data_IF_581177592405
#
_entry.id   IF_581177592405
#
_cell.length_a   1.000
_cell.length_b   1.000
_cell.length_c   1.000
_cell.angle_alpha   90.00
_cell.angle_beta   90.00
_cell.angle_gamma   90.00
#
_symmetry.space_group_name_H-M   'P 1'
#
loop_
_entity.id
_entity.type
_entity.pdbx_description
1 polymer ?
#
# COMPACT_ATOMS: atom_id res chain seq x y z
N UNK A 1 36.31 -31.86 -6.40
CA UNK A 1 35.98 -30.20 -5.72
C UNK A 1 36.52 -29.58 -5.11
N UNK A 2 37.78 -29.28 -4.86
CA UNK A 2 39.19 -28.58 -3.73
C UNK A 2 39.10 -27.15 -3.98
N UNK A 3 38.40 -26.44 -3.66
CA UNK A 3 38.53 -24.86 -3.86
C UNK A 3 38.40 -23.73 -2.94
N UNK A 4 38.63 -24.29 -1.26
CA UNK A 4 38.86 -23.14 -0.29
C UNK A 4 39.64 -24.04 0.76
N UNK A 5 40.70 -24.08 0.64
CA UNK A 5 41.71 -23.92 1.82
C UNK A 5 42.51 -22.62 1.91
N UNK A 6 42.47 -21.79 3.14
CA UNK A 6 43.39 -20.96 2.63
C UNK A 6 43.51 -20.80 4.44
N UNK A 7 44.73 -20.98 4.94
CA UNK A 7 44.93 -21.17 6.36
C UNK A 7 45.05 -19.66 7.14
N UNK A 8 44.32 -19.29 7.59
CA UNK A 8 44.58 -18.08 8.83
C UNK A 8 45.59 -18.31 10.16
N UNK A 9 46.12 -17.38 10.39
CA UNK A 9 47.10 -17.04 11.15
C UNK A 9 47.02 -16.74 12.83
N UNK A 10 45.88 -16.56 13.30
CA UNK A 10 45.71 -16.60 14.70
C UNK A 10 44.24 -17.70 15.33
N UNK A 11 45.19 -17.63 16.24
CA UNK A 11 44.14 -18.58 17.57
C UNK A 11 42.76 -18.82 17.39
N UNK A 12 42.18 -17.42 17.23
CA UNK A 12 40.73 -17.38 17.21
C UNK A 12 40.09 -17.11 15.38
N UNK A 13 40.50 -18.28 14.52
CA UNK A 13 39.89 -18.20 13.20
C UNK A 13 38.57 -17.80 13.12
N UNK A 14 37.94 -16.54 12.30
CA UNK A 14 36.70 -16.79 12.57
C UNK A 14 36.20 -18.43 11.50
N UNK A 15 34.88 -18.96 11.68
CA UNK A 15 34.53 -19.96 11.37
C UNK A 15 34.35 -20.02 9.70
N UNK A 16 33.90 -18.97 9.42
CA UNK A 16 33.65 -18.72 8.00
C UNK A 16 34.83 -17.98 7.44
N UNK A 17 34.72 -18.70 6.24
CA UNK A 17 36.04 -17.62 5.50
C UNK A 17 35.57 -16.66 4.68
N UNK A 18 36.41 -15.67 4.60
CA UNK A 18 35.61 -14.17 3.99
C UNK A 18 35.10 -14.16 2.94
N UNK A 19 35.50 -14.80 2.03
CA UNK A 19 34.62 -15.17 0.73
C UNK A 19 33.36 -15.20 0.91
N UNK A 20 33.29 -17.05 1.80
CA UNK A 20 32.03 -17.16 1.93
C UNK A 20 31.06 -16.15 2.54
N UNK A 21 31.63 -15.30 3.24
CA UNK A 21 30.36 -14.29 4.74
C UNK A 21 30.36 -13.36 2.89
N UNK A 22 31.33 -12.93 2.00
CA UNK A 22 30.78 -12.09 1.03
C UNK A 22 29.74 -12.56 0.33
N UNK A 23 29.45 -13.77 -0.25
CA UNK A 23 28.67 -14.43 -0.56
C UNK A 23 27.48 -14.55 -0.54
N UNK A 24 27.31 -14.52 1.07
CA UNK A 24 26.18 -14.82 1.38
C UNK A 24 25.75 -13.44 1.75
N UNK A 25 26.29 -12.16 2.05
CA UNK A 25 25.78 -11.02 2.01
C UNK A 25 25.76 -10.46 0.98
N UNK A 26 25.90 -10.58 -0.62
CA UNK A 26 25.85 -10.58 -1.91
C UNK A 26 24.38 -11.35 -2.13
N UNK A 27 24.07 -12.40 -1.86
CA UNK A 27 22.90 -13.35 -2.03
C UNK A 27 21.69 -12.75 -1.27
N UNK A 28 22.02 -12.26 -0.24
CA UNK A 28 21.30 -11.27 0.51
C UNK A 28 20.53 -9.83 -0.08
N UNK A 29 21.68 -8.99 -0.73
CA UNK A 29 21.41 -8.02 -1.36
C UNK A 29 20.85 -7.93 -2.81
N UNK A 30 21.23 -9.19 -3.65
CA UNK A 30 20.48 -9.91 -4.45
C UNK A 30 19.14 -10.35 -4.45
N UNK A 31 18.86 -10.90 -3.35
CA UNK A 31 17.43 -11.34 -3.09
C UNK A 31 16.56 -10.91 -2.70
N UNK A 32 15.31 -11.75 -3.23
CA UNK A 32 14.17 -10.99 -2.53
C UNK A 32 14.06 -11.18 -1.13
N UNK A 33 14.75 -12.28 -0.86
CA UNK A 33 14.63 -13.20 0.45
C UNK A 33 15.09 -12.43 1.98
N UNK A 34 14.00 -12.72 2.95
CA UNK A 34 14.17 -12.09 4.33
C UNK A 34 15.23 -12.39 4.71
N UNK A 35 16.41 -11.73 5.68
CA UNK A 35 17.26 -11.78 6.15
C UNK A 35 17.27 -13.48 7.20
N UNK A 36 16.11 -13.62 7.72
CA UNK A 36 16.25 -15.40 8.14
C UNK A 36 15.92 -16.11 7.66
N UNK A 37 14.78 -16.24 6.30
CA UNK A 37 15.19 -17.11 5.10
C UNK A 37 16.43 -17.29 4.37
N UNK A 38 17.28 -16.52 4.24
CA UNK A 38 19.39 -16.65 3.67
C UNK A 38 19.56 -17.30 4.56
N UNK A 39 19.57 -16.67 6.26
CA UNK A 39 20.35 -17.66 7.14
C UNK A 39 20.10 -19.21 7.34
N UNK A 40 19.00 -19.22 6.83
CA UNK A 40 18.02 -20.66 7.07
C UNK A 40 18.76 -21.56 5.84
N UNK A 41 18.80 -20.71 4.68
CA UNK A 41 19.62 -21.71 3.60
C UNK A 41 20.50 -21.43 3.79
N UNK A 42 21.49 -21.14 3.90
CA UNK A 42 22.97 -20.89 4.31
C UNK A 42 23.12 -21.68 5.74
N UNK A 43 22.80 -22.05 6.80
CA UNK A 43 22.35 -22.79 7.93
C UNK A 43 23.41 -22.07 8.68
N UNK A 44 23.01 -20.99 8.54
CA UNK A 44 23.59 -20.23 9.81
C UNK A 44 23.07 -19.84 11.00
N UNK A 45 23.70 -19.32 12.02
CA UNK A 45 22.64 -19.38 13.15
C UNK A 45 21.85 -17.65 13.37
N UNK A 46 21.25 -17.44 13.89
CA UNK A 46 20.51 -16.42 13.88
C UNK A 46 21.44 -15.30 14.16
N UNK A 47 21.83 -13.96 13.92
CA UNK A 47 22.03 -12.95 14.06
C UNK A 47 23.53 -13.16 13.36
N UNK A 48 23.79 -13.37 12.86
CA UNK A 48 25.44 -14.26 12.32
C UNK A 48 25.63 -12.87 10.69
N UNK A 49 24.19 -13.33 9.95
CA UNK A 49 24.27 -12.57 9.21
C UNK A 49 24.36 -10.82 9.34
N UNK A 50 23.32 -10.41 10.25
CA UNK A 50 23.19 -8.92 11.04
C UNK A 50 24.78 -8.99 11.36
N UNK A 51 25.72 -9.33 11.97
CA UNK A 51 26.59 -8.84 12.39
C UNK A 51 27.31 -8.89 11.08
N UNK A 52 27.97 -9.73 9.77
CA UNK A 52 28.78 -9.49 8.78
C UNK A 52 28.29 -8.27 7.86
N UNK A 53 26.57 -7.87 7.95
CA UNK A 53 26.46 -7.05 7.25
C UNK A 53 26.90 -5.39 8.12
N UNK A 54 26.15 -5.34 9.31
CA UNK A 54 26.88 -4.44 9.91
C UNK A 54 28.87 -4.25 10.30
N UNK A 55 29.30 -4.93 10.08
CA UNK A 55 30.73 -4.91 10.12
C UNK A 55 31.13 -4.54 8.38
N UNK A 56 30.47 -4.66 7.46
CA UNK A 56 30.12 -4.12 5.89
C UNK A 56 29.66 -3.20 5.96
N UNK A 57 29.31 -2.16 6.61
CA UNK A 57 28.39 -1.22 6.93
C UNK A 57 27.47 -1.05 6.15
N UNK A 58 26.63 -2.41 6.11
CA UNK A 58 24.89 -2.47 5.96
C UNK A 58 24.13 -2.11 6.91
N UNK A 59 23.98 -1.29 7.45
CA UNK A 59 22.82 -1.00 8.64
C UNK A 59 21.56 -1.90 8.27
N UNK A 60 21.30 -3.11 8.51
CA UNK A 60 20.52 -4.30 8.75
C UNK A 60 19.46 -3.29 9.83
N UNK A 61 19.45 -2.20 10.80
CA UNK A 61 18.78 -1.78 11.68
C UNK A 61 18.14 -0.55 10.75
N UNK A 62 18.74 0.10 10.11
CA UNK A 62 17.34 0.60 9.00
C UNK A 62 17.05 -0.27 8.17
N UNK A 63 16.51 -1.32 8.92
CA UNK A 63 14.26 -1.34 8.83
C UNK A 63 14.10 0.08 8.94
N UNK A 64 14.21 0.59 8.25
CA UNK A 64 12.92 1.51 8.31
C UNK A 64 11.70 1.68 9.46
N UNK A 65 11.94 2.43 10.89
CA UNK A 65 11.19 2.95 11.65
C UNK A 65 10.82 4.11 10.89
N UNK A 66 9.84 4.01 10.01
CA UNK A 66 9.43 5.28 9.55
C UNK A 66 8.34 5.45 10.82
N UNK A 67 8.68 6.63 11.71
CA UNK A 67 7.73 7.12 12.64
C UNK A 67 6.75 7.32 11.75
N UNK A 68 5.31 6.62 12.13
CA UNK A 68 4.35 6.21 10.95
C UNK A 68 3.73 7.74 11.30
N UNK A 69 3.83 8.35 10.42
CA UNK A 69 3.75 9.59 10.92
C UNK A 69 2.03 9.57 11.86
N UNK A 70 2.10 9.94 12.69
CA UNK A 70 1.06 10.00 13.92
C UNK A 70 -0.62 10.63 12.91
N UNK A 71 -1.23 9.60 12.52
CA UNK A 71 -1.94 10.12 11.79
C UNK A 71 -2.97 10.88 11.59
N UNK A 72 -3.08 11.20 12.88
CA UNK A 72 -3.76 12.93 13.12
C UNK A 72 -2.91 14.02 12.43
N UNK A 73 -1.69 14.03 11.77
CA UNK A 73 -0.84 15.24 11.61
C UNK A 73 -0.62 15.00 10.35
N UNK A 74 -0.80 14.07 9.18
CA UNK A 74 -0.56 14.32 7.95
C UNK A 74 -1.63 15.44 7.06
N UNK A 75 -1.43 16.57 7.17
CA UNK A 75 -1.31 17.70 6.44
C UNK A 75 -2.65 17.17 5.40
N UNK A 76 -3.66 17.59 5.97
CA UNK A 76 -5.13 17.83 5.87
C UNK A 76 -5.43 18.98 4.59
N UNK A 77 -4.66 19.90 4.48
CA UNK A 77 -4.82 21.10 4.06
C UNK A 77 -4.92 21.27 1.92
N UNK A 78 -4.58 19.67 1.32
CA UNK A 78 -4.70 19.97 0.20
C UNK A 78 -5.53 19.07 -0.43
N UNK A 79 -6.06 18.12 0.35
CA UNK A 79 -7.37 17.32 -0.16
C UNK A 79 -8.41 17.84 0.16
N UNK A 80 -8.73 18.44 1.28
CA UNK A 80 -10.11 18.79 1.72
C UNK A 80 -10.81 19.70 1.14
N UNK A 81 -9.95 20.51 0.39
CA UNK A 81 -10.43 21.57 -0.71
C UNK A 81 -11.04 21.40 -1.72
N UNK A 82 -9.91 20.48 -2.42
CA UNK A 82 -10.62 19.35 -3.60
C UNK A 82 -11.43 18.73 -3.00
N UNK A 83 -11.89 18.24 -1.68
CA UNK A 83 -12.61 16.73 -1.85
C UNK A 83 -14.14 17.67 -1.20
N UNK A 84 -13.96 19.02 -0.65
CA UNK A 84 -15.38 19.68 -0.14
C UNK A 84 -16.29 20.53 -1.41
N UNK A 85 -15.26 21.24 -2.47
CA UNK A 85 -15.47 21.20 -3.91
C UNK A 85 -16.30 20.32 -4.40
N UNK A 86 -15.65 19.33 -4.89
CA UNK A 86 -16.05 17.63 -5.09
C UNK A 86 -17.84 17.80 -4.54
N UNK A 87 -17.94 18.29 -3.05
CA UNK A 87 -19.11 17.28 -2.11
C UNK A 87 -20.30 18.45 -2.79
N UNK A 88 -19.82 20.00 -3.00
CA UNK A 88 -20.63 20.96 -3.01
C UNK A 88 -21.30 20.84 -4.55
N UNK A 89 -20.29 20.14 -5.68
CA UNK A 89 -20.59 20.47 -7.02
C UNK A 89 -21.55 19.15 -7.08
N UNK A 90 -21.61 18.31 -6.14
CA UNK A 90 -22.39 16.41 -6.31
C UNK A 90 -23.32 17.07 -5.92
N UNK A 91 -23.46 17.92 -4.49
CA UNK A 91 -24.77 18.43 -4.01
C UNK A 91 -25.91 19.26 -4.77
N UNK A 92 -24.99 19.96 -5.66
CA UNK A 92 -26.17 20.95 -6.73
C UNK A 92 -26.36 20.21 -8.02
N UNK A 93 -25.85 18.92 -8.38
CA UNK A 93 -26.25 18.11 -9.12
C UNK A 93 -27.48 17.63 -8.64
N UNK A 94 -27.08 17.01 -7.54
CA UNK A 94 -28.14 16.08 -6.77
C UNK A 94 -29.89 17.11 -6.87
N UNK A 95 -29.56 18.39 -6.40
CA UNK A 95 -30.69 19.51 -6.39
C UNK A 95 -31.05 19.37 -7.62
N UNK A 96 -30.50 19.83 -8.67
CA UNK A 96 -30.76 20.02 -10.19
C UNK A 96 -31.62 18.95 -10.89
N UNK A 97 -31.19 17.72 -10.66
CA UNK A 97 -32.20 16.54 -10.87
C UNK A 97 -33.25 16.14 -10.39
N UNK A 98 -33.31 16.49 -8.70
CA UNK A 98 -34.55 16.44 -7.92
C UNK A 98 -35.52 17.88 -8.42
N UNK A 99 -35.24 18.90 -8.64
CA UNK A 99 -35.83 20.09 -9.09
C UNK A 99 -36.72 19.63 -10.83
N UNK A 100 -35.64 18.98 -11.35
CA UNK A 100 -36.12 18.16 -13.32
C UNK A 100 -37.09 17.45 -12.65
N UNK A 101 -36.78 16.01 -11.83
CA UNK A 101 -37.14 15.01 -11.55
C UNK A 101 -39.50 15.52 -11.05
N UNK A 102 -38.86 16.45 -10.11
CA UNK A 102 -40.53 17.46 -9.70
C UNK A 102 -40.89 18.10 -11.00
N UNK A 103 -40.19 18.67 -11.66
CA UNK A 103 -40.78 19.72 -12.72
C UNK A 103 -41.28 18.36 -13.66
N UNK A 104 -41.05 17.21 -14.56
CA UNK A 104 -41.38 16.48 -15.33
C UNK A 104 -42.89 15.98 -14.64
N UNK A 105 -42.65 15.68 -13.28
CA UNK A 105 -43.92 15.19 -12.57
C UNK A 105 -45.74 16.13 -12.85
N UNK A 106 -44.80 17.49 -12.39
CA UNK A 106 -46.30 18.19 -12.51
C UNK A 106 -46.44 18.24 -13.94
N UNK A 107 -45.34 18.46 -14.87
CA UNK A 107 -45.81 18.95 -16.26
C UNK A 107 -46.82 17.36 -17.00
N UNK A 108 -46.19 16.05 -16.51
CA UNK A 108 -47.17 14.89 -16.12
C UNK A 108 -48.64 14.99 -16.05
N UNK A 109 -48.83 15.69 -15.10
CA UNK A 109 -49.63 15.77 -13.74
C UNK A 109 -50.51 16.72 -14.75
N UNK A 110 -50.27 18.05 -15.31
CA UNK A 110 -51.03 19.12 -16.09
C UNK A 110 -51.62 18.22 -17.30
N UNK A 111 -50.57 17.33 -18.21
CA UNK A 111 -50.87 17.03 -19.54
C UNK A 111 -51.83 15.79 -19.36
N UNK A 112 -51.80 15.11 -18.34
CA UNK A 112 -53.25 13.89 -17.84
C UNK A 112 -54.27 14.78 -17.60
N UNK A 113 -54.48 15.99 -16.81
CA UNK A 113 -55.78 16.59 -16.50
C UNK A 113 -56.27 17.49 -17.82
N UNK A 114 -55.51 17.94 -18.68
CA UNK A 114 -55.57 18.92 -20.03
C UNK A 114 -56.15 17.85 -20.83
N UNK A 115 -55.44 17.00 -21.01
CA UNK A 115 -55.83 15.73 -22.20
C UNK A 115 -56.62 14.52 -21.85
N UNK A 116 -57.02 14.38 -21.00
CA UNK A 116 -57.55 13.01 -20.31
C UNK A 116 -57.31 11.83 -20.59
N UNK A 117 -55.69 11.89 -20.78
CA UNK A 117 -54.54 10.59 -21.21
C UNK A 117 -54.43 9.82 -19.98
N UNK A 118 -53.91 8.82 -19.91
CA UNK A 118 -52.97 8.36 -18.36
C UNK A 118 -51.60 8.12 -18.94
N UNK A 119 -50.87 8.86 -18.88
CA UNK A 119 -48.80 8.51 -19.20
C UNK A 119 -48.44 7.62 -18.36
N UNK A 120 -48.94 7.86 -16.72
CA UNK A 120 -48.27 6.89 -15.64
C UNK A 120 -48.67 5.25 -15.48
N UNK A 121 -48.31 4.64 -15.29
CA UNK A 121 -48.90 3.75 -15.06
C UNK A 121 -49.70 3.62 -13.50
N UNK A 122 -51.12 3.19 -13.69
CA UNK A 122 -51.22 3.26 -12.09
C UNK A 122 -51.17 1.97 -11.65
N UNK A 123 -50.87 1.83 -10.05
CA UNK A 123 -50.37 1.29 -9.23
C UNK A 123 -51.40 0.39 -8.80
N UNK A 124 -52.94 0.49 -9.42
CA UNK A 124 -53.95 -0.05 -8.61
C UNK A 124 -54.22 -0.92 -9.47
N UNK A 125 -54.31 -2.06 -9.45
CA UNK A 125 -54.96 -3.42 -9.96
C UNK A 125 -54.22 -4.39 -9.48
N UNK A 126 -55.95 -4.71 -8.38
CA UNK A 126 -56.23 -5.73 -8.01
C UNK A 126 -56.26 -7.41 -8.78
#
# INVERSE_FOLDING_TARGET
MERYSVKYSTKWQSKYSEEFKRFVCNDYLTGSMTLKEVELKHNLGNGRLTYWLRERGFDVLKTRIVSLPDMKSVKINKDERDSQKSITELEKELQEVKLLAEAYRRMIEIAEKEFKINIVKKSNTK
#
